data_IF_292790093168
#
_entry.id   IF_292790093168
#
_cell.length_a   1.000
_cell.length_b   1.000
_cell.length_c   1.000
_cell.angle_alpha   90.00
_cell.angle_beta   90.00
_cell.angle_gamma   90.00
#
_symmetry.space_group_name_H-M   'P 1'
#
loop_
_entity.id
_entity.type
_entity.pdbx_description
1 polymer ?
#
# COMPACT_ATOMS: atom_id res chain seq x y z
N UNK A 1 29.30 12.65 -22.93
CA UNK A 1 28.93 11.89 -21.46
C UNK A 1 29.27 12.38 -20.21
N UNK A 2 28.56 12.86 -19.63
CA UNK A 2 28.58 13.77 -18.18
C UNK A 2 27.87 12.70 -17.40
N UNK A 3 29.24 12.47 -16.65
CA UNK A 3 28.73 11.50 -15.13
C UNK A 3 28.77 12.28 -14.02
N UNK A 4 27.42 12.29 -13.61
CA UNK A 4 26.41 13.13 -12.79
C UNK A 4 27.03 11.83 -10.97
N UNK A 5 28.37 12.40 -11.05
CA UNK A 5 28.57 12.10 -9.55
C UNK A 5 27.26 12.64 -8.70
N UNK A 6 26.25 11.84 -8.20
CA UNK A 6 25.43 12.20 -6.84
C UNK A 6 26.36 11.52 -5.78
N UNK A 7 26.84 12.89 -5.03
CA UNK A 7 27.47 12.65 -3.63
C UNK A 7 26.29 12.15 -2.86
N UNK A 8 26.33 11.78 -1.89
CA UNK A 8 25.62 11.17 -1.30
C UNK A 8 26.35 11.92 0.39
N UNK A 9 25.38 13.38 0.33
CA UNK A 9 25.33 13.46 2.14
C UNK A 9 24.35 13.05 2.83
N UNK A 10 24.70 12.61 3.73
CA UNK A 10 23.77 12.26 4.88
C UNK A 10 22.61 13.48 5.27
N UNK A 11 21.55 13.36 5.22
CA UNK A 11 20.57 14.67 5.45
C UNK A 11 21.16 15.30 6.90
N UNK A 12 22.34 16.34 6.69
CA UNK A 12 22.39 17.41 7.43
C UNK A 12 21.16 18.09 7.58
N UNK A 13 20.45 18.37 8.84
CA UNK A 13 19.93 19.43 9.24
C UNK A 13 19.63 20.31 8.38
N UNK A 14 18.92 20.29 7.23
CA UNK A 14 18.52 21.61 7.01
C UNK A 14 17.72 22.67 7.53
N UNK A 15 17.88 23.58 8.01
CA UNK A 15 17.01 24.37 9.07
C UNK A 15 16.26 25.27 8.08
N UNK A 16 14.84 24.40 7.96
CA UNK A 16 13.85 25.06 7.54
C UNK A 16 13.40 25.57 8.27
N UNK A 17 14.05 27.05 8.82
CA UNK A 17 13.12 27.94 10.14
C UNK A 17 12.85 29.31 8.73
N UNK A 18 12.44 28.59 7.55
CA UNK A 18 11.29 29.84 7.26
C UNK A 18 10.03 30.00 8.17
N UNK A 19 10.19 31.32 8.64
CA UNK A 19 8.85 31.69 9.52
C UNK A 19 7.22 30.94 8.79
N UNK A 20 7.19 29.85 9.47
CA UNK A 20 5.53 29.34 9.57
C UNK A 20 5.14 30.14 10.41
N UNK A 21 4.13 31.06 9.55
CA UNK A 21 2.59 31.81 10.45
C UNK A 21 1.60 30.78 10.38
N UNK A 22 0.63 30.17 11.05
CA UNK A 22 -0.03 29.86 10.86
C UNK A 22 -1.39 30.50 10.30
N UNK A 23 -1.91 30.53 9.41
CA UNK A 23 -2.97 31.37 8.87
C UNK A 23 -4.45 31.05 9.32
N UNK A 24 -4.79 31.59 10.58
CA UNK A 24 -6.03 30.67 11.10
C UNK A 24 -6.09 29.69 11.75
N UNK A 25 -6.69 30.36 13.36
CA UNK A 25 -7.46 29.12 13.74
C UNK A 25 -8.85 29.28 13.70
N UNK A 26 -9.65 28.44 13.41
CA UNK A 26 -11.13 28.61 12.85
C UNK A 26 -11.61 27.33 14.29
N UNK A 27 -12.70 27.68 14.88
CA UNK A 27 -13.18 27.20 16.01
C UNK A 27 -13.98 26.16 15.23
N UNK A 28 -13.63 24.86 15.51
CA UNK A 28 -14.55 23.84 14.92
C UNK A 28 -16.28 23.72 16.15
N UNK A 29 -16.45 23.11 14.77
CA UNK A 29 -18.15 22.99 16.11
C UNK A 29 -17.87 21.94 16.72
N UNK A 30 -16.48 20.94 17.30
CA UNK A 30 -16.85 20.99 18.40
C UNK A 30 -15.91 22.09 19.88
N UNK A 31 -15.68 23.44 19.34
CA UNK A 31 -14.87 24.07 20.22
C UNK A 31 -12.92 24.09 19.98
N UNK A 32 -12.91 23.05 19.44
CA UNK A 32 -11.59 22.63 19.35
C UNK A 32 -10.80 23.55 18.71
N UNK A 33 -9.76 24.76 18.63
CA UNK A 33 -9.12 24.75 17.97
C UNK A 33 -8.08 23.98 16.41
N UNK A 34 -8.65 24.19 15.67
CA UNK A 34 -8.16 23.69 14.42
C UNK A 34 -7.17 24.09 13.05
N UNK A 35 -6.06 23.57 13.06
CA UNK A 35 -5.46 24.50 11.99
C UNK A 35 -5.39 24.15 10.11
N UNK A 36 -5.69 25.68 9.93
CA UNK A 36 -5.79 25.35 8.14
C UNK A 36 -4.56 25.68 7.79
N UNK A 37 -3.98 24.86 7.07
CA UNK A 37 -2.42 24.99 6.14
C UNK A 37 -2.83 24.84 4.83
N UNK A 38 -2.15 25.48 4.22
CA UNK A 38 -2.38 25.46 2.60
C UNK A 38 -1.23 24.39 2.27
N UNK A 39 -1.85 23.61 1.36
CA UNK A 39 -0.57 22.42 0.60
C UNK A 39 0.86 22.29 0.26
N UNK A 40 1.00 23.78 -0.07
CA UNK A 40 2.29 24.36 -0.36
C UNK A 40 3.24 24.31 0.77
N UNK A 41 3.02 24.28 1.63
CA UNK A 41 3.66 24.25 3.00
C UNK A 41 4.12 22.88 3.11
N UNK A 42 3.83 21.86 2.34
CA UNK A 42 4.19 20.34 2.59
C UNK A 42 4.73 19.81 0.94
N UNK A 43 4.68 20.86 0.47
CA UNK A 43 5.54 20.93 -0.92
C UNK A 43 6.41 19.74 -0.98
N UNK A 44 7.51 19.64 -0.21
CA UNK A 44 8.84 18.89 -0.14
C UNK A 44 8.51 17.62 0.07
N UNK A 45 6.87 17.51 0.88
CA UNK A 45 6.52 16.43 1.23
C UNK A 45 5.86 15.66 0.18
N UNK A 46 5.25 16.21 -0.60
CA UNK A 46 3.95 16.08 -1.59
C UNK A 46 4.93 15.94 -3.01
N UNK A 47 6.34 16.48 -2.94
CA UNK A 47 6.69 16.02 -4.36
C UNK A 47 8.52 15.03 -4.20
N UNK A 48 8.31 14.66 -3.44
CA UNK A 48 9.38 13.46 -3.36
C UNK A 48 8.29 12.15 -3.73
N UNK A 49 8.96 12.05 -4.79
CA UNK A 49 8.74 10.67 -5.55
C UNK A 49 9.10 9.40 -4.82
N UNK A 50 10.21 9.40 -4.33
CA UNK A 50 10.84 8.27 -3.68
C UNK A 50 11.90 7.89 -4.88
N UNK A 51 12.71 6.89 -4.21
CA UNK A 51 12.96 6.40 -5.40
C UNK A 51 13.07 5.31 -6.21
N UNK A 52 11.88 4.60 -5.70
CA UNK A 52 11.77 3.95 -6.57
C UNK A 52 10.18 4.11 -7.45
N UNK A 53 9.84 5.29 -7.27
CA UNK A 53 8.89 5.46 -8.23
C UNK A 53 9.37 6.67 -9.24
N UNK A 54 10.47 6.95 -9.10
CA UNK A 54 11.20 7.84 -10.28
C UNK A 54 10.83 7.56 -11.07
N UNK A 55 11.36 6.28 -11.11
CA UNK A 55 11.61 5.69 -12.90
C UNK A 55 10.62 5.27 -13.44
N UNK A 56 9.13 5.07 -12.82
CA UNK A 56 7.73 5.16 -13.37
C UNK A 56 7.29 6.43 -13.59
N UNK A 57 7.87 7.14 -13.70
CA UNK A 57 7.06 8.69 -13.42
C UNK A 57 6.16 8.92 -15.26
N UNK A 58 5.06 9.04 -14.79
CA UNK A 58 3.86 8.90 -15.90
C UNK A 58 3.39 8.04 -16.07
N UNK A 59 4.05 6.57 -15.77
CA UNK A 59 3.45 5.42 -16.40
C UNK A 59 2.06 5.03 -14.94
N UNK A 60 1.12 4.85 -15.74
CA UNK A 60 -0.38 4.48 -15.85
C UNK A 60 -0.35 3.63 -14.84
N UNK A 61 0.26 2.19 -14.52
CA UNK A 61 0.63 1.24 -14.05
C UNK A 61 0.80 1.36 -12.81
N UNK A 62 1.64 2.46 -12.75
CA UNK A 62 2.32 2.52 -10.81
C UNK A 62 1.69 3.23 -10.31
N UNK A 63 0.77 3.87 -10.87
CA UNK A 63 -0.55 4.23 -10.30
C UNK A 63 -1.85 3.67 -9.68
N UNK A 64 -1.48 2.86 -10.33
CA UNK A 64 -2.76 1.51 -9.97
C UNK A 64 -2.66 0.90 -8.36
N UNK A 65 -3.65 0.55 -7.97
CA UNK A 65 -3.90 -0.26 -6.84
C UNK A 65 -3.01 -1.82 -6.80
N UNK A 66 -2.10 -2.07 -5.83
CA UNK A 66 -1.28 -3.48 -6.19
C UNK A 66 -2.45 -4.59 -7.07
N UNK A 67 -3.63 -4.96 -6.34
CA UNK A 67 -4.50 -5.39 -6.48
C UNK A 67 -4.99 -5.59 -8.23
N UNK A 68 -5.47 -4.05 -8.51
CA UNK A 68 -5.61 -3.92 -9.50
C UNK A 68 -4.24 -4.14 -10.71
N UNK A 69 -3.27 -3.93 -10.49
CA UNK A 69 -2.32 -4.30 -11.00
C UNK A 69 -1.26 -5.69 -11.01
N UNK A 70 -2.16 -6.59 -10.34
CA UNK A 70 -1.68 -8.26 -10.13
C UNK A 70 -2.71 -8.63 -11.43
N UNK A 71 -4.18 -7.98 -11.58
CA UNK A 71 -5.07 -8.56 -11.85
C UNK A 71 -5.09 -8.70 -13.56
N UNK A 72 -4.15 -7.49 -14.07
CA UNK A 72 -3.66 -6.57 -15.38
C UNK A 72 -2.69 -7.35 -16.06
N UNK A 73 -1.40 -7.77 -14.82
CA UNK A 73 -0.23 -8.03 -15.26
C UNK A 73 -0.72 -9.95 -15.47
N UNK A 74 -1.69 -10.12 -14.84
CA UNK A 74 -2.39 -11.81 -14.64
C UNK A 74 -2.60 -11.57 -16.38
N UNK A 75 -3.59 -10.98 -16.62
CA UNK A 75 -4.33 -10.68 -18.13
C UNK A 75 -3.14 -10.52 -19.40
N UNK A 76 -2.14 -10.65 -18.86
CA UNK A 76 -1.17 -10.05 -19.74
C UNK A 76 -0.41 -11.47 -20.22
N UNK A 77 -0.38 -11.92 -18.85
CA UNK A 77 0.58 -13.40 -18.91
C UNK A 77 -0.63 -14.75 -19.74
N UNK A 78 -1.90 -14.29 -19.61
CA UNK A 78 -2.90 -15.19 -19.77
C UNK A 78 -2.73 -15.09 -21.48
N UNK A 79 -2.63 -13.75 -22.22
CA UNK A 79 -2.19 -13.35 -23.57
C UNK A 79 -0.77 -14.01 -24.50
N UNK A 80 0.17 -13.85 -23.48
CA UNK A 80 1.13 -14.18 -23.75
C UNK A 80 1.60 -15.77 -23.98
N UNK A 81 0.36 -16.61 -22.84
CA UNK A 81 0.48 -17.85 -22.55
C UNK A 81 -0.52 -18.38 -23.84
N UNK A 82 -1.27 -17.39 -24.95
CA UNK A 82 -2.09 -17.84 -26.44
C UNK A 82 -3.40 -18.43 -25.65
N UNK A 83 -3.70 -18.01 -24.41
CA UNK A 83 -5.17 -18.31 -23.99
C UNK A 83 -6.07 -17.39 -24.43
N UNK A 84 -7.38 -17.37 -24.92
CA UNK A 84 -8.15 -16.23 -25.41
C UNK A 84 -9.10 -15.97 -23.49
N UNK A 85 -9.48 -14.63 -23.63
CA UNK A 85 -10.19 -14.49 -22.40
C UNK A 85 -10.59 -15.50 -22.14
N UNK A 86 -11.05 -15.74 -20.59
CA UNK A 86 -12.02 -16.85 -20.11
C UNK A 86 -13.20 -16.07 -20.62
N UNK A 87 -14.04 -16.77 -21.43
CA UNK A 87 -15.71 -16.53 -21.18
C UNK A 87 -16.45 -16.98 -19.72
N UNK A 88 -17.41 -16.41 -19.41
CA UNK A 88 -18.73 -16.32 -18.73
C UNK A 88 -18.72 -17.85 -18.23
N UNK A 89 -18.60 -19.19 -19.30
CA UNK A 89 -18.71 -20.09 -18.92
C UNK A 89 -17.03 -21.15 -18.68
N UNK A 90 -15.87 -20.12 -18.95
CA UNK A 90 -14.78 -20.80 -18.58
C UNK A 90 -14.00 -20.26 -17.43
N UNK A 91 -15.15 -21.30 -16.39
CA UNK A 91 -14.73 -21.01 -14.97
C UNK A 91 -13.09 -21.65 -14.08
N UNK A 92 -12.49 -20.62 -14.92
CA UNK A 92 -11.16 -20.71 -14.96
C UNK A 92 -10.95 -20.31 -13.41
N UNK A 93 -10.31 -21.16 -12.18
CA UNK A 93 -10.26 -21.23 -10.89
C UNK A 93 -11.98 -20.93 -9.73
N UNK A 94 -12.89 -21.40 -10.01
CA UNK A 94 -13.63 -21.71 -9.11
C UNK A 94 -13.27 -23.10 -8.68
N UNK A 95 -12.40 -22.95 -8.01
CA UNK A 95 -12.67 -23.73 -6.61
C UNK A 95 -13.93 -23.64 -6.18
N UNK A 96 -14.78 -24.94 -6.43
CA UNK A 96 -16.04 -24.93 -5.72
C UNK A 96 -16.13 -25.05 -4.08
N UNK A 97 -15.24 -24.56 -3.24
CA UNK A 97 -15.46 -24.96 -1.93
C UNK A 97 -15.58 -23.91 -0.95
N UNK A 98 -16.33 -24.46 -0.29
CA UNK A 98 -17.03 -23.39 0.85
C UNK A 98 -15.25 -23.04 1.57
N UNK A 99 -15.02 -22.12 2.52
CA UNK A 99 -14.27 -21.91 3.34
C UNK A 99 -14.72 -22.59 4.30
N UNK A 100 -13.79 -22.47 5.53
CA UNK A 100 -14.23 -23.30 6.59
C UNK A 100 -15.47 -23.22 7.22
N UNK A 101 -16.07 -21.52 6.98
CA UNK A 101 -16.85 -21.07 7.36
C UNK A 101 -18.11 -21.88 6.85
N UNK A 102 -18.30 -22.39 6.04
CA UNK A 102 -19.42 -22.85 4.98
C UNK A 102 -19.89 -21.67 4.21
N UNK A 103 -18.91 -20.55 3.79
CA UNK A 103 -19.35 -19.38 3.38
C UNK A 103 -18.50 -19.74 1.56
N UNK A 104 -19.62 -19.75 0.53
CA UNK A 104 -18.71 -19.67 -0.87
C UNK A 104 -17.21 -18.98 -1.25
N UNK A 105 -16.06 -19.62 -1.24
CA UNK A 105 -15.32 -18.94 -1.74
C UNK A 105 -15.03 -17.52 -2.48
N UNK A 106 -15.08 -16.56 -2.81
CA UNK A 106 -14.43 -15.86 -3.83
C UNK A 106 -13.33 -16.24 -4.86
N UNK A 107 -13.77 -15.61 -6.09
CA UNK A 107 -12.90 -15.77 -6.87
C UNK A 107 -11.45 -15.61 -6.55
N UNK A 108 -11.05 -14.31 -5.90
CA UNK A 108 -10.12 -13.35 -4.87
C UNK A 108 -9.47 -14.69 -4.03
N UNK A 109 -10.12 -15.62 -3.53
CA UNK A 109 -9.85 -16.47 -2.68
C UNK A 109 -9.35 -18.15 -3.56
N UNK A 110 -9.73 -18.05 -4.76
CA UNK A 110 -9.07 -19.04 -5.38
C UNK A 110 -7.21 -19.57 -4.97
N UNK A 111 -7.26 -21.48 -5.38
CA UNK A 111 -6.01 -21.81 -4.78
C UNK A 111 -4.69 -21.17 -5.75
N UNK A 112 -5.24 -21.38 -6.75
CA UNK A 112 -4.74 -20.41 -8.27
C UNK A 112 -5.36 -19.28 -9.20
N UNK A 113 -4.57 -18.96 -9.93
CA UNK A 113 -4.84 -17.94 -10.79
C UNK A 113 -5.53 -17.89 -12.00
N UNK A 114 -5.30 -19.40 -13.02
CA UNK A 114 -5.22 -19.56 -14.04
C UNK A 114 -5.12 -21.42 -14.43
N UNK A 115 -5.94 -21.49 -15.59
CA UNK A 115 -5.34 -23.09 -15.76
C UNK A 115 -4.88 -23.27 -17.31
N UNK A 116 -3.97 -23.74 -17.47
CA UNK A 116 -3.46 -23.30 -19.27
C UNK A 116 -2.78 -25.18 -19.41
N UNK A 117 -3.57 -25.27 -20.49
CA UNK A 117 -3.52 -26.88 -20.87
C UNK A 117 -3.87 -28.29 -19.82
N UNK A 118 -4.41 -27.67 -18.97
CA UNK A 118 -4.38 -28.44 -17.63
C UNK A 118 -4.24 -28.68 -16.60
N UNK A 119 -2.87 -27.69 -16.29
CA UNK A 119 -2.23 -27.04 -15.64
C UNK A 119 -2.72 -25.93 -14.53
N UNK A 120 -2.84 -25.76 -13.48
CA UNK A 120 -2.78 -25.04 -12.28
C UNK A 120 -1.96 -24.21 -12.09
N UNK A 121 -2.29 -22.82 -12.87
CA UNK A 121 -1.26 -21.76 -12.69
C UNK A 121 -1.39 -20.44 -11.86
N UNK A 122 -0.18 -20.12 -10.63
CA UNK A 122 -0.20 -19.17 -10.18
C UNK A 122 0.59 -17.83 -10.89
N UNK A 123 0.24 -16.75 -10.98
CA UNK A 123 0.61 -15.66 -10.83
C UNK A 123 0.76 -14.81 -10.16
N UNK A 124 1.99 -14.24 -9.75
CA UNK A 124 2.63 -13.22 -9.03
C UNK A 124 3.49 -12.04 -10.06
N UNK A 125 3.04 -10.92 -9.90
CA UNK A 125 3.48 -9.63 -10.16
C UNK A 125 4.67 -8.94 -9.39
N UNK A 126 5.38 -8.36 -9.10
CA UNK A 126 6.26 -7.15 -8.01
C UNK A 126 6.86 -6.39 -9.55
N UNK A 127 6.56 -4.95 -8.64
CA UNK A 127 7.39 -3.78 -9.39
C UNK A 127 9.03 -3.68 -8.80
N UNK A 128 9.80 -3.62 -9.92
CA UNK A 128 11.46 -3.29 -9.51
C UNK A 128 11.32 -2.11 -8.44
N UNK A 129 11.87 -2.14 -7.68
CA UNK A 129 11.87 -1.56 -6.50
C UNK A 129 12.90 -1.18 -5.50
N UNK A 130 13.39 0.33 -5.37
CA UNK A 130 14.80 0.33 -4.53
C UNK A 130 14.74 -0.10 -3.04
N UNK A 131 15.19 -1.18 -2.84
CA UNK A 131 15.91 -0.88 -0.63
C UNK A 131 16.47 -0.13 -0.16
N UNK A 132 16.13 0.96 0.04
CA UNK A 132 16.81 2.16 1.19
C UNK A 132 18.01 1.35 1.92
N UNK A 133 17.40 0.67 2.45
CA UNK A 133 17.98 0.05 3.76
C UNK A 133 19.69 -0.56 3.30
N UNK A 134 19.37 -1.39 2.01
CA UNK A 134 20.34 -2.28 1.35
C UNK A 134 21.08 -1.41 0.15
N UNK A 135 20.75 -0.07 -0.06
CA UNK A 135 20.71 0.61 -1.32
C UNK A 135 20.94 -0.55 -2.43
N UNK A 136 19.92 -1.46 -2.57
CA UNK A 136 19.83 -1.83 -4.07
C UNK A 136 18.29 -1.84 -4.55
N UNK A 137 18.68 -2.10 -5.82
CA UNK A 137 17.05 -2.22 -6.89
C UNK A 137 16.85 -3.89 -6.28
N UNK A 138 15.49 -4.20 -6.15
CA UNK A 138 15.01 -5.61 -5.85
C UNK A 138 14.00 -6.01 -6.51
N UNK A 139 13.17 -7.03 -6.39
CA UNK A 139 11.93 -7.94 -6.80
C UNK A 139 11.44 -8.45 -5.44
N UNK A 140 10.31 -8.48 -5.38
CA UNK A 140 9.37 -9.03 -4.03
C UNK A 140 8.34 -9.92 -4.41
N UNK A 141 8.24 -10.96 -4.60
CA UNK A 141 6.75 -11.56 -4.59
C UNK A 141 6.40 -12.18 -3.81
N UNK A 142 4.93 -11.21 -3.35
CA UNK A 142 4.75 -12.38 -1.85
C UNK A 142 3.68 -13.36 -1.78
N UNK A 143 3.31 -13.83 -0.68
CA UNK A 143 2.29 -14.51 0.08
C UNK A 143 2.21 -15.85 -1.70
N UNK A 144 3.22 -16.64 -1.63
CA UNK A 144 3.54 -17.43 -2.39
C UNK A 144 2.80 -19.03 -1.96
N UNK A 145 2.25 -19.51 -1.97
CA UNK A 145 2.03 -20.44 -1.13
C UNK A 145 2.29 -22.74 -2.09
N UNK A 146 3.88 -22.50 -1.34
CA UNK A 146 4.38 -23.56 -1.51
C UNK A 146 4.50 -24.97 -1.10
N UNK A 147 4.16 -26.42 -1.35
CA UNK A 147 4.58 -27.72 -0.10
C UNK A 147 5.76 -27.42 0.20
N UNK A 148 5.93 -27.63 1.49
CA UNK A 148 7.51 -27.91 1.97
C UNK A 148 6.89 -28.17 3.50
N UNK A 149 8.21 -29.37 3.78
CA UNK A 149 7.84 -29.62 4.75
C UNK A 149 7.57 -28.89 5.93
N UNK A 150 7.07 -29.14 6.63
CA UNK A 150 6.73 -28.10 8.21
C UNK A 150 6.01 -26.78 8.21
N UNK A 151 5.70 -26.65 6.99
CA UNK A 151 4.87 -25.49 6.23
C UNK A 151 3.49 -26.08 5.79
N UNK A 152 3.56 -26.83 4.75
CA UNK A 152 2.38 -27.04 4.52
C UNK A 152 2.64 -28.37 3.10
N UNK A 153 1.39 -28.80 3.59
CA UNK A 153 1.14 -30.51 2.78
C UNK A 153 0.94 -30.29 1.33
N UNK A 154 0.51 -29.12 0.70
CA UNK A 154 0.13 -29.08 -0.44
C UNK A 154 -0.30 -27.73 -0.87
N UNK A 155 0.49 -28.07 -2.26
CA UNK A 155 0.43 -26.75 -3.30
C UNK A 155 -0.41 -26.58 -4.53
N UNK A 156 -1.23 -25.77 -4.17
CA UNK A 156 -2.36 -25.57 -4.95
C UNK A 156 -2.05 -25.55 -6.76
N UNK A 157 -0.63 -25.00 -7.13
CA UNK A 157 -0.23 -24.91 -8.62
C UNK A 157 0.46 -25.86 -8.64
N UNK A 158 0.23 -26.07 -10.21
CA UNK A 158 1.96 -26.88 -10.73
C UNK A 158 2.89 -26.10 -11.31
N UNK A 159 2.46 -24.81 -11.96
CA UNK A 159 3.52 -23.87 -12.55
C UNK A 159 3.31 -22.29 -11.49
N UNK A 160 4.29 -21.54 -11.55
CA UNK A 160 4.30 -20.16 -11.23
C UNK A 160 5.48 -19.54 -11.68
N UNK A 161 4.23 -18.31 -12.65
CA UNK A 161 4.74 -17.31 -13.36
C UNK A 161 4.71 -15.74 -12.19
N UNK A 162 6.45 -15.61 -12.89
CA UNK A 162 6.50 -14.07 -12.41
C UNK A 162 6.91 -13.04 -13.18
N UNK A 163 5.81 -11.98 -12.68
CA UNK A 163 5.71 -11.03 -13.70
C UNK A 163 6.81 -9.95 -13.21
N UNK A 164 7.42 -9.35 -13.46
CA UNK A 164 8.77 -8.20 -13.40
C UNK A 164 8.17 -7.41 -13.85
N UNK A 165 7.63 -6.07 -13.27
CA UNK A 165 7.42 -4.81 -13.53
C UNK A 165 8.23 -3.61 -13.79
N UNK A 166 8.72 -3.97 -14.93
CA UNK A 166 10.38 -2.41 -14.55
C UNK A 166 9.76 -1.45 -15.56
N UNK A 167 10.83 -0.44 -15.23
CA UNK A 167 10.64 0.69 -16.64
C UNK A 167 10.61 0.25 -17.79
N UNK A 168 11.17 -0.41 -18.07
CA UNK A 168 11.46 -0.97 -19.85
C UNK A 168 10.01 -1.98 -19.87
N UNK A 169 9.61 -2.61 -19.60
CA UNK A 169 8.65 -3.36 -19.40
C UNK A 169 8.53 -4.64 -18.96
N UNK A 170 7.91 -5.73 -19.02
CA UNK A 170 7.13 -6.41 -18.39
C UNK A 170 8.09 -8.01 -18.91
N UNK A 171 8.78 -8.57 -17.68
CA UNK A 171 9.51 -9.85 -17.71
C UNK A 171 8.78 -10.99 -17.05
N UNK A 172 8.23 -11.66 -18.15
CA UNK A 172 7.38 -12.99 -17.56
C UNK A 172 8.31 -14.08 -17.32
N UNK A 173 8.80 -14.82 -16.83
CA UNK A 173 9.09 -16.08 -16.20
C UNK A 173 8.62 -17.19 -15.45
N UNK A 174 8.67 -17.88 -16.01
CA UNK A 174 8.32 -19.43 -15.27
C UNK A 174 9.32 -19.99 -14.50
N UNK A 175 9.13 -19.92 -12.82
CA UNK A 175 9.42 -20.04 -11.55
C UNK A 175 9.74 -21.35 -11.42
N UNK A 176 11.15 -21.40 -11.01
CA UNK A 176 11.48 -23.04 -10.64
C UNK A 176 11.16 -23.49 -9.39
N UNK A 177 10.71 -22.78 -8.34
CA UNK A 177 9.92 -22.99 -7.38
C UNK A 177 11.39 -23.40 -6.05
N UNK A 178 12.33 -22.17 -6.19
CA UNK A 178 13.58 -22.95 -5.70
C UNK A 178 14.13 -21.48 -5.40
N UNK A 179 14.57 -21.22 -6.18
CA UNK A 179 15.16 -19.76 -6.74
C UNK A 179 14.94 -18.44 -5.94
N UNK A 180 15.53 -17.85 -4.57
CA UNK A 180 15.08 -16.84 -3.99
C UNK A 180 13.79 -17.05 -3.00
N UNK A 181 13.48 -17.58 -2.57
CA UNK A 181 12.25 -18.32 -1.92
C UNK A 181 12.35 -18.35 -0.51
N UNK A 182 11.98 -17.54 0.62
CA UNK A 182 12.39 -17.26 1.91
C UNK A 182 11.80 -18.64 2.42
N UNK A 183 13.44 -18.94 3.48
CA UNK A 183 13.30 -20.23 4.39
C UNK A 183 12.48 -19.76 5.67
N UNK A 184 12.14 -18.94 5.89
CA UNK A 184 12.42 -18.12 7.70
C UNK A 184 11.10 -17.77 7.84
N UNK A 185 10.27 -19.04 8.31
CA UNK A 185 9.57 -18.08 9.96
C UNK A 185 7.60 -18.18 9.95
N UNK A 186 7.04 -18.89 11.04
CA UNK A 186 5.59 -18.91 11.54
C UNK A 186 4.64 -18.25 10.39
N UNK A 187 5.71 -16.96 9.90
CA UNK A 187 4.60 -16.02 9.59
C UNK A 187 4.18 -16.29 7.78
N UNK A 188 5.42 -17.25 7.84
CA UNK A 188 5.09 -18.20 6.20
C UNK A 188 4.28 -19.06 6.00
N UNK A 189 4.01 -19.90 7.12
CA UNK A 189 2.87 -20.87 7.37
C UNK A 189 1.34 -20.43 6.74
N UNK A 190 1.23 -19.40 7.41
CA UNK A 190 0.23 -18.69 7.59
C UNK A 190 -0.15 -18.04 6.01
N UNK A 191 0.94 -16.89 5.30
CA UNK A 191 1.01 -16.00 4.96
C UNK A 191 1.45 -16.55 3.24
N UNK A 192 2.11 -18.06 3.14
CA UNK A 192 3.32 -18.21 2.05
C UNK A 192 4.55 -17.36 2.27
N UNK A 193 5.57 -17.95 1.14
CA UNK A 193 6.36 -17.42 1.02
C UNK A 193 6.77 -16.58 0.64
N UNK A 194 7.32 -15.42 0.52
CA UNK A 194 8.20 -14.39 -0.35
C UNK A 194 9.19 -15.09 -1.08
N UNK A 195 9.43 -14.81 -2.53
CA UNK A 195 10.31 -14.80 -3.47
C UNK A 195 11.25 -13.50 -3.64
N UNK A 196 12.21 -13.29 -3.32
CA UNK A 196 13.18 -11.77 -2.94
C UNK A 196 14.69 -11.98 -4.20
N UNK A 197 14.83 -11.53 -5.14
CA UNK A 197 16.14 -10.97 -5.26
C UNK A 197 16.13 -9.74 -5.26
N UNK A 198 17.41 -9.63 -5.17
CA UNK A 198 18.36 -8.45 -5.18
C UNK A 198 19.09 -7.64 -6.28
N UNK A 199 19.56 -6.68 -7.15
CA UNK A 199 20.15 -6.52 -7.60
C UNK A 199 21.84 -5.74 -7.07
N UNK A 200 23.03 -5.33 -7.08
CA UNK A 200 24.11 -5.36 -6.57
C UNK A 200 23.79 -3.91 -5.83
N UNK A 201 24.89 -3.65 -4.54
CA UNK A 201 24.55 -3.03 -4.29
C UNK A 201 24.85 -1.24 -4.71
N UNK A 202 24.01 -0.34 -4.88
CA UNK A 202 24.14 1.42 -5.66
C UNK A 202 24.26 1.30 -6.52
N UNK A 203 23.43 0.25 -7.43
CA UNK A 203 22.95 -0.09 -8.73
C UNK A 203 22.24 1.09 -9.28
N UNK A 204 22.10 1.27 -10.68
CA UNK A 204 20.99 2.13 -11.69
C UNK A 204 19.57 1.01 -11.19
N UNK A 205 18.57 1.37 -11.50
CA UNK A 205 17.71 0.05 -12.03
C UNK A 205 17.80 -0.19 -13.70
N UNK A 206 18.61 0.12 -14.17
CA UNK A 206 18.91 -0.48 -15.71
C UNK A 206 20.01 -1.39 -15.07
N UNK A 207 20.83 -1.27 -14.41
CA UNK A 207 22.08 -2.52 -14.21
C UNK A 207 21.55 -3.22 -13.74
N UNK A 208 20.60 -2.87 -12.41
CA UNK A 208 20.26 -3.94 -11.24
C UNK A 208 19.34 -4.89 -11.76
N UNK A 209 18.35 -4.48 -12.99
CA UNK A 209 17.39 -5.48 -13.42
C UNK A 209 18.44 -6.66 -14.59
N UNK A 210 18.98 -6.61 -15.33
CA UNK A 210 19.85 -7.12 -16.08
C UNK A 210 20.31 -8.31 -14.57
N UNK A 211 21.26 -8.30 -13.49
CA UNK A 211 21.94 -8.70 -12.73
C UNK A 211 21.12 -9.56 -11.97
N UNK A 212 19.81 -9.26 -11.37
CA UNK A 212 18.28 -9.94 -10.87
C UNK A 212 17.76 -11.42 -12.13
N UNK A 213 17.75 -10.85 -13.13
CA UNK A 213 17.44 -11.22 -14.02
C UNK A 213 18.26 -12.57 -14.51
N UNK A 214 19.90 -12.06 -14.38
CA UNK A 214 21.22 -13.14 -14.18
C UNK A 214 20.74 -14.24 -13.19
N UNK A 215 20.57 -13.88 -11.61
CA UNK A 215 20.10 -14.59 -11.14
C UNK A 215 18.83 -15.21 -10.71
N UNK A 216 18.47 -15.18 -11.78
CA UNK A 216 16.52 -16.27 -11.76
C UNK A 216 17.14 -17.07 -13.16
N UNK A 217 17.49 -16.62 -13.72
CA UNK A 217 18.07 -17.47 -15.35
C UNK A 217 19.22 -18.54 -14.81
N UNK A 218 20.20 -17.82 -14.89
CA UNK A 218 21.65 -18.57 -14.85
C UNK A 218 22.21 -19.31 -13.18
N UNK A 219 21.79 -18.06 -12.31
CA UNK A 219 22.39 -18.93 -11.14
C UNK A 219 21.28 -19.62 -10.39
N UNK A 220 19.57 -19.14 -10.88
CA UNK A 220 18.61 -20.02 -10.75
C UNK A 220 18.15 -20.64 -11.83
N UNK A 221 17.18 -21.98 -12.44
CA UNK A 221 16.77 -22.35 -12.78
C UNK A 221 15.05 -21.83 -13.53
N UNK A 222 15.31 -20.30 -13.20
CA UNK A 222 13.98 -19.85 -13.82
C UNK A 222 14.28 -19.99 -15.87
N UNK A 223 12.73 -19.89 -16.52
CA UNK A 223 12.88 -19.73 -17.73
C UNK A 223 12.14 -18.54 -18.18
N UNK A 224 12.88 -17.36 -19.00
CA UNK A 224 12.43 -16.26 -19.74
C UNK A 224 11.22 -16.69 -20.94
N UNK A 225 9.87 -16.42 -20.57
CA UNK A 225 8.77 -16.63 -21.13
C UNK A 225 8.46 -15.87 -22.27
N UNK A 226 8.25 -14.47 -21.70
CA UNK A 226 8.22 -12.98 -22.82
C UNK A 226 9.26 -11.97 -22.27
N UNK A 227 9.57 -11.26 -23.07
CA UNK A 227 9.69 -9.85 -22.09
C UNK A 227 8.82 -9.01 -23.50
N UNK A 228 7.92 -8.10 -22.83
CA UNK A 228 6.98 -7.52 -23.56
C UNK A 228 7.40 -6.00 -23.26
N UNK A 229 8.01 -5.24 -23.69
CA UNK A 229 8.16 -4.02 -23.82
C UNK A 229 7.24 -2.71 -24.01
N UNK A 230 7.09 -2.13 -23.03
CA UNK A 230 6.41 -0.73 -22.96
C UNK A 230 5.66 -0.18 -24.50
N UNK A 231 6.70 -0.47 -25.08
CA UNK A 231 5.94 -0.03 -26.74
C UNK A 231 5.19 -1.11 -27.45
N UNK A 232 5.14 -1.98 -27.10
CA UNK A 232 4.44 -3.33 -28.01
C UNK A 232 3.10 -2.92 -27.42
N UNK A 233 2.00 -3.77 -29.03
CA UNK A 233 0.77 -3.51 -28.83
C UNK A 233 -0.06 -4.18 -27.42
N UNK A 234 0.41 -5.21 -27.02
CA UNK A 234 0.31 -6.32 -26.06
C UNK A 234 0.20 -4.82 -24.59
N UNK A 235 1.35 -4.29 -24.34
CA UNK A 235 1.40 -3.74 -23.52
C UNK A 235 0.57 -2.33 -23.40
N UNK A 236 0.29 -2.04 -24.77
CA UNK A 236 -0.65 -0.40 -25.06
C UNK A 236 -2.19 -0.95 -24.57
N UNK A 237 -2.44 -2.60 -25.35
CA UNK A 237 -3.74 -3.12 -24.56
C UNK A 237 -3.98 -2.87 -23.24
N UNK A 238 -2.85 -3.44 -22.42
CA UNK A 238 -3.30 -3.25 -21.24
C UNK A 238 -3.31 -2.07 -20.75
N UNK A 239 -2.71 -0.45 -21.01
CA UNK A 239 -3.16 0.32 -20.84
C UNK A 239 -4.56 0.94 -21.05
N UNK A 240 -4.26 0.70 -23.01
CA UNK A 240 -6.64 0.87 -22.85
C UNK A 240 -7.19 0.59 -21.83
N UNK A 241 -7.58 -0.83 -21.40
CA UNK A 241 -8.14 -1.59 -20.65
C UNK A 241 -8.30 -0.65 -19.13
N UNK A 242 -6.78 -0.47 -18.73
CA UNK A 242 -6.49 0.57 -17.69
C UNK A 242 -7.57 1.50 -18.14
N UNK A 243 -7.15 2.24 -18.80
CA UNK A 243 -8.43 3.80 -18.95
C UNK A 243 -9.49 3.74 -19.17
N UNK A 244 -10.04 2.45 -19.92
CA UNK A 244 -11.30 2.61 -19.86
C UNK A 244 -11.59 2.23 -18.55
N UNK A 245 -11.37 1.23 -17.84
CA UNK A 245 -12.00 1.05 -16.56
C UNK A 245 -11.60 1.79 -15.47
N UNK A 246 -10.76 2.66 -15.73
CA UNK A 246 -10.52 4.09 -14.80
C UNK A 246 -11.22 4.81 -14.96
N UNK A 247 -12.29 5.15 -15.98
CA UNK A 247 -13.07 6.34 -15.87
C UNK A 247 -14.48 6.32 -15.63
N UNK A 248 -14.22 5.14 -14.31
CA UNK A 248 -15.36 5.50 -13.23
C UNK A 248 -15.31 6.77 -12.83
N UNK A 249 -16.48 7.47 -12.82
CA UNK A 249 -16.42 8.91 -12.69
C UNK A 249 -15.46 9.59 -11.38
N UNK A 250 -15.49 8.67 -10.65
CA UNK A 250 -15.00 8.95 -9.12
C UNK A 250 -13.77 8.80 -8.62
N UNK A 251 -12.81 8.14 -9.81
CA UNK A 251 -11.43 8.34 -9.57
C UNK A 251 -10.96 9.61 -10.13
N UNK A 252 -12.03 10.00 -11.36
CA UNK A 252 -11.29 11.41 -12.20
C UNK A 252 -11.71 12.92 -11.18
N UNK A 253 -12.19 12.82 -10.03
CA UNK A 253 -12.47 14.02 -8.94
C UNK A 253 -10.59 14.11 -8.71
N UNK A 254 -10.15 12.95 -8.28
CA UNK A 254 -8.78 12.85 -7.86
C UNK A 254 -7.38 13.22 -9.00
N UNK A 255 -8.04 13.60 -10.33
CA UNK A 255 -7.00 13.58 -11.06
C UNK A 255 -5.68 14.70 -11.22
N UNK A 256 -6.41 15.85 -10.35
CA UNK A 256 -5.15 16.84 -10.24
C UNK A 256 -4.93 17.09 -8.23
N UNK A 257 -5.45 15.88 -8.17
CA UNK A 257 -5.55 16.49 -6.14
C UNK A 257 -4.26 15.85 -5.91
N UNK A 258 -3.07 16.08 -5.24
CA UNK A 258 -2.07 16.71 -4.70
C UNK A 258 -2.41 14.83 -3.87
N UNK A 259 -1.15 13.95 -4.19
CA UNK A 259 -0.87 12.57 -4.29
C UNK A 259 -2.18 11.63 -4.26
N UNK A 260 -3.07 11.99 -5.45
CA UNK A 260 -3.90 11.02 -6.14
C UNK A 260 -3.61 10.68 -7.02
N UNK A 261 -2.67 10.36 -7.65
CA UNK A 261 -1.34 9.45 -8.64
C UNK A 261 -1.02 8.65 -7.58
N UNK A 262 -0.49 8.98 -6.74
CA UNK A 262 0.27 8.14 -5.70
C UNK A 262 -0.11 6.79 -5.85
N UNK A 263 0.76 6.15 -5.38
CA UNK A 263 0.45 4.41 -5.11
C UNK A 263 0.01 4.42 -3.56
N UNK A 264 -1.22 3.84 -3.32
CA UNK A 264 -1.67 3.17 -1.57
C UNK A 264 -0.15 3.97 -0.78
N UNK A 265 0.73 2.93 -0.64
CA UNK A 265 1.44 2.65 -0.09
C UNK A 265 2.55 4.03 0.37
N UNK A 266 3.00 4.41 -1.01
CA UNK A 266 3.51 5.98 -0.71
C UNK A 266 3.24 7.27 -0.57
N UNK A 267 1.24 7.07 -0.85
CA UNK A 267 0.68 8.07 -0.16
C UNK A 267 0.47 8.67 1.27
N UNK A 268 0.32 6.58 1.99
CA UNK A 268 0.42 6.66 2.89
C UNK A 268 1.39 6.80 4.30
N UNK A 269 2.78 6.76 3.78
CA UNK A 269 4.05 7.48 3.97
C UNK A 269 4.24 9.29 4.21
N UNK A 270 3.45 9.61 2.79
CA UNK A 270 3.42 11.30 2.73
C UNK A 270 2.64 11.51 3.74
N UNK A 271 1.21 10.77 3.73
CA UNK A 271 0.37 11.25 4.73
C UNK A 271 1.06 11.50 6.29
N UNK A 272 1.60 10.20 6.86
CA UNK A 272 2.16 10.18 7.80
C UNK A 272 2.99 10.85 8.41
N UNK A 273 4.41 11.73 7.02
CA UNK A 273 5.19 12.63 7.10
C UNK A 273 4.72 13.75 7.60
N UNK A 274 3.34 13.97 6.66
CA UNK A 274 2.30 15.62 6.73
C UNK A 274 2.37 15.50 8.38
N UNK A 275 1.56 14.48 9.17
CA UNK A 275 0.83 14.45 10.16
C UNK A 275 2.26 14.65 11.67
N UNK A 276 3.30 14.03 11.23
CA UNK A 276 4.16 14.11 12.23
C UNK A 276 4.25 15.83 11.93
N UNK A 277 4.53 16.60 10.88
CA UNK A 277 5.38 18.00 10.56
C UNK A 277 3.85 18.84 11.34
N UNK A 278 2.94 18.45 11.22
CA UNK A 278 1.26 19.03 12.04
C UNK A 278 1.36 18.79 13.10
N UNK A 279 2.11 17.65 13.84
CA UNK A 279 2.05 17.53 15.32
C UNK A 279 3.82 18.19 16.22
N UNK A 280 4.66 18.62 15.36
CA UNK A 280 5.45 19.62 15.48
C UNK A 280 5.04 21.06 15.64
N UNK A 281 4.24 21.25 14.88
CA UNK A 281 3.84 22.82 14.73
C UNK A 281 3.25 22.99 15.47
N UNK A 282 1.94 21.86 16.24
CA UNK A 282 0.78 22.02 17.52
C UNK A 282 1.20 22.19 18.88
N UNK A 283 2.90 21.16 18.93
CA UNK A 283 3.38 21.25 19.97
C UNK A 283 5.36 21.32 19.43
N UNK A 284 5.26 22.54 19.87
CA UNK A 284 6.98 23.23 19.45
C UNK A 284 8.28 22.85 20.36
N UNK A 285 7.37 22.84 21.59
CA UNK A 285 8.08 22.21 22.76
C UNK A 285 8.27 20.96 23.01
N UNK A 286 7.53 20.05 22.31
CA UNK A 286 7.93 19.00 22.32
C UNK A 286 8.92 17.66 22.10
N UNK A 287 10.13 16.59 22.45
CA UNK A 287 10.28 15.80 22.33
C UNK A 287 9.40 15.12 21.16
N UNK A 288 10.39 14.52 19.85
CA UNK A 288 9.88 13.87 19.04
C UNK A 288 10.68 12.53 18.58
N UNK A 289 10.14 11.15 18.69
CA UNK A 289 11.27 10.25 18.57
C UNK A 289 10.04 9.47 17.34
N UNK A 290 11.34 8.84 16.32
CA UNK A 290 10.77 8.04 15.52
C UNK A 290 11.40 6.48 16.06
N UNK A 291 10.48 5.30 16.52
CA UNK A 291 10.01 4.07 16.86
C UNK A 291 11.35 3.42 15.98
N UNK A 292 12.67 2.98 16.41
CA UNK A 292 13.36 2.47 15.03
C UNK A 292 13.91 0.95 15.91
N UNK A 293 13.81 0.72 17.26
CA UNK A 293 14.19 -0.11 17.85
C UNK A 293 13.39 -0.94 18.98
N UNK A 294 12.30 -0.67 18.21
CA UNK A 294 11.13 -2.06 19.27
C UNK A 294 11.47 -3.26 19.18
N UNK A 295 11.32 -3.98 20.02
CA UNK A 295 11.49 -5.44 20.22
C UNK A 295 10.54 -5.91 20.60
N UNK A 296 9.69 -6.97 19.64
CA UNK A 296 8.62 -7.55 19.50
C UNK A 296 8.65 -8.47 20.60
N UNK A 297 7.09 -8.79 21.31
CA UNK A 297 7.29 -9.84 22.19
C UNK A 297 7.97 -10.91 21.49
N UNK A 298 8.19 -11.36 20.27
CA UNK A 298 9.49 -12.55 19.89
C UNK A 298 10.27 -12.37 20.18
N UNK A 299 11.21 -11.68 20.74
CA UNK A 299 12.60 -11.03 20.85
C UNK A 299 13.18 -10.53 19.78
N UNK A 300 12.24 -10.33 17.98
CA UNK A 300 12.79 -9.99 17.55
C UNK A 300 12.88 -8.61 16.67
N UNK A 301 13.62 -7.46 17.03
CA UNK A 301 13.58 -5.93 16.63
C UNK A 301 12.75 -5.78 15.53
N UNK A 302 12.04 -5.41 15.61
CA UNK A 302 11.25 -4.65 14.51
C UNK A 302 11.80 -3.38 13.69
N UNK A 303 11.44 -3.67 12.45
CA UNK A 303 12.16 -2.32 11.60
C UNK A 303 11.24 -1.56 11.79
N UNK A 304 11.12 -0.27 11.41
CA UNK A 304 10.82 1.31 11.00
C UNK A 304 9.35 1.09 10.69
N UNK A 305 9.27 0.32 9.98
CA UNK A 305 7.76 -0.39 8.94
C UNK A 305 6.66 -1.57 9.83
N UNK A 306 7.53 -2.11 10.91
CA UNK A 306 6.43 -3.22 12.08
C UNK A 306 6.41 -2.40 13.10
N UNK A 307 7.02 -0.84 13.32
CA UNK A 307 6.77 -0.70 14.93
C UNK A 307 5.44 0.01 15.17
N UNK A 308 5.12 -0.44 16.27
CA UNK A 308 3.71 -0.47 16.86
C UNK A 308 2.95 0.96 16.88
N UNK A 309 3.66 2.08 16.58
CA UNK A 309 2.98 3.37 16.40
C UNK A 309 4.20 4.15 15.44
N UNK A 310 3.59 5.33 14.66
CA UNK A 310 4.51 5.95 13.58
C UNK A 310 4.97 7.09 14.28
N UNK A 311 5.02 7.64 15.50
CA UNK A 311 6.01 8.11 15.94
C UNK A 311 5.52 8.71 17.57
N UNK A 312 6.94 9.04 18.57
CA UNK A 312 6.47 9.38 19.70
C UNK A 312 6.53 10.73 20.12
N UNK A 313 5.68 11.69 20.48
CA UNK A 313 6.04 12.98 21.34
C UNK A 313 6.14 12.79 22.78
N UNK A 314 6.63 13.20 23.46
CA UNK A 314 6.95 13.08 24.97
C UNK A 314 6.33 12.14 25.73
N UNK A 315 6.70 10.79 25.09
CA UNK A 315 6.39 9.54 25.79
C UNK A 315 4.99 8.97 25.09
N UNK A 316 4.17 10.16 24.41
CA UNK A 316 2.68 9.65 24.20
C UNK A 316 3.39 9.00 22.73
N UNK A 317 2.89 7.83 22.79
CA UNK A 317 2.95 7.02 21.74
C UNK A 317 2.04 7.53 20.71
N UNK A 318 2.17 7.69 19.33
CA UNK A 318 0.96 8.33 18.54
C UNK A 318 0.72 7.34 17.40
N UNK A 319 -0.53 6.40 17.15
CA UNK A 319 -0.78 5.68 15.58
C UNK A 319 -1.33 6.89 14.67
N UNK A 320 -1.30 6.89 13.45
CA UNK A 320 -2.08 7.22 12.67
C UNK A 320 -2.38 6.27 11.58
N UNK A 321 -3.38 6.35 11.02
CA UNK A 321 -4.19 6.03 10.12
C UNK A 321 -5.07 6.46 9.29
N UNK A 322 -4.55 5.90 7.47
CA UNK A 322 -4.95 6.77 6.52
C UNK A 322 -5.86 6.65 5.38
N UNK A 323 -6.78 7.18 5.05
CA UNK A 323 -8.03 6.56 3.71
C UNK A 323 -8.15 7.23 3.26
N UNK A 324 -8.58 6.73 1.84
CA UNK A 324 -8.91 8.04 1.21
C UNK A 324 -10.33 7.67 0.93
N UNK A 325 -11.32 8.99 0.91
CA UNK A 325 -12.86 8.81 0.14
C UNK A 325 -12.88 8.42 -1.11
N UNK A 326 -13.60 7.28 -1.26
CA UNK A 326 -13.75 6.67 -1.88
C UNK A 326 -15.50 6.51 -2.20
N UNK A 327 -15.86 6.83 -3.89
CA UNK A 327 -17.22 6.57 -4.25
C UNK A 327 -17.71 4.96 -4.46
N UNK A 328 -18.80 4.04 -3.35
CA UNK A 328 -19.03 3.07 -3.06
C UNK A 328 -19.91 2.69 -4.34
N UNK A 329 -20.37 1.29 -4.91
CA UNK A 329 -21.09 1.01 -5.60
C UNK A 329 -22.74 1.05 -5.28
N UNK A 330 -22.92 1.23 -4.03
CA UNK A 330 -24.14 1.64 -3.52
C UNK A 330 -24.57 3.07 -3.15
N UNK A 331 -23.83 4.34 -4.59
CA UNK A 331 -24.32 5.53 -4.77
C UNK A 331 -23.91 6.61 -3.49
N UNK A 332 -22.80 5.84 -2.70
CA UNK A 332 -22.67 6.82 -1.58
C UNK A 332 -20.72 6.92 -1.75
N UNK A 333 -20.54 8.12 -1.24
CA UNK A 333 -18.48 8.23 -1.15
C UNK A 333 -18.72 7.68 0.78
N UNK A 334 -17.89 7.12 0.81
CA UNK A 334 -17.54 6.18 2.08
C UNK A 334 -15.74 6.66 2.63
N UNK A 335 -15.54 6.62 3.72
CA UNK A 335 -14.22 6.45 3.85
C UNK A 335 -14.04 5.48 4.85
N UNK A 336 -12.94 4.35 4.70
CA UNK A 336 -12.81 2.91 5.96
C UNK A 336 -11.30 3.56 5.95
N UNK A 337 -10.93 3.54 7.60
CA UNK A 337 -9.62 3.44 8.02
C UNK A 337 -9.63 2.00 8.79
N UNK A 338 -8.39 1.18 8.53
CA UNK A 338 -7.94 -0.30 8.73
C UNK A 338 -7.17 -0.48 9.24
N UNK A 339 -6.63 -1.41 9.64
CA UNK A 339 -5.64 -2.10 10.14
C UNK A 339 -5.70 -1.37 12.19
N UNK A 340 -6.59 -0.72 12.01
CA UNK A 340 -6.52 0.08 13.37
C UNK A 340 -6.12 -1.29 14.83
N UNK A 341 -5.01 -1.36 15.29
CA UNK A 341 -4.42 -2.19 16.34
C UNK A 341 -4.89 -1.48 18.05
N UNK A 342 -6.31 -1.26 18.40
CA UNK A 342 -6.51 -0.90 20.01
C UNK A 342 -6.88 -2.10 20.20
N UNK A 343 -5.60 -1.92 21.41
CA UNK A 343 -5.53 -3.52 22.53
C UNK A 343 -6.68 -3.81 22.88
N UNK A 344 -7.14 -5.08 22.82
CA UNK A 344 -8.27 -6.11 23.74
C UNK A 344 -8.26 -5.87 25.41
N UNK A 345 -9.36 -5.05 25.25
CA UNK A 345 -9.77 -4.90 26.50
C UNK A 345 -9.77 -6.22 27.72
N UNK A 346 -10.53 -6.90 26.89
CA UNK A 346 -10.93 -8.29 27.52
C UNK A 346 -9.38 -9.52 27.91
N UNK A 347 -8.15 -9.08 27.36
CA UNK A 347 -7.13 -9.94 27.30
C UNK A 347 -5.48 -9.22 27.88
N UNK A 348 -5.68 -8.10 28.89
CA UNK A 348 -4.19 -7.48 29.07
C UNK A 348 -3.75 -6.86 28.29
N UNK A 349 -4.58 -7.00 26.95
CA UNK A 349 -3.51 -6.54 25.96
C UNK A 349 -3.30 -4.80 26.13
N UNK A 350 -1.94 -4.46 26.62
CA UNK A 350 -1.96 -3.03 26.30
C UNK A 350 -1.94 -2.11 25.22
N UNK A 351 -2.51 -1.34 25.36
CA UNK A 351 -3.18 -0.54 24.51
C UNK A 351 -1.52 -0.51 23.59
N UNK A 352 -1.44 -0.49 21.86
CA UNK A 352 0.12 -0.05 21.47
C UNK A 352 -0.02 1.08 21.82
N UNK A 353 -0.30 2.29 21.59
CA UNK A 353 -0.89 3.47 21.22
C UNK A 353 -1.56 4.08 22.10
N UNK A 354 -0.80 5.36 22.38
CA UNK A 354 -1.66 6.61 23.09
C UNK A 354 -2.70 7.22 22.76
N UNK A 355 -2.53 7.96 21.35
CA UNK A 355 -3.39 8.64 20.57
C UNK A 355 -3.43 7.55 19.07
N UNK A 356 -4.98 7.94 18.65
CA UNK A 356 -5.23 7.16 16.99
C UNK A 356 -5.77 9.06 16.27
N UNK A 357 -4.49 9.14 15.09
CA UNK A 357 -5.02 9.93 14.99
C UNK A 357 -5.42 9.69 13.28
N UNK A 358 -6.50 10.10 12.80
CA UNK A 358 -7.31 9.82 11.06
C UNK A 358 -7.02 10.75 10.19
N UNK A 359 -5.93 10.06 9.25
CA UNK A 359 -6.24 11.21 8.10
C UNK A 359 -6.72 11.05 7.14
N UNK A 360 -8.12 11.36 7.08
CA UNK A 360 -9.06 11.52 5.44
C UNK A 360 -8.39 12.42 4.84
N UNK A 361 -7.99 11.31 3.25
CA UNK A 361 -7.93 12.01 2.27
C UNK A 361 -9.06 12.01 1.17
N UNK A 362 -9.43 13.62 0.19
CA UNK A 362 -10.32 13.67 -0.66
C UNK A 362 -9.63 14.55 -1.35
N UNK A 363 -10.32 14.81 -2.43
CA UNK A 363 -10.61 16.02 -3.08
C UNK A 363 -10.82 17.22 -2.53
N UNK A 364 -10.88 17.66 -1.61
CA UNK A 364 -11.26 19.09 -0.99
C UNK A 364 -10.15 19.27 0.25
N UNK A 365 -9.32 18.12 0.06
CA UNK A 365 -8.22 18.67 1.18
C UNK A 365 -7.97 17.14 2.07
N UNK A 366 -6.96 17.12 2.94
CA UNK A 366 -6.24 16.23 3.92
C UNK A 366 -6.99 16.55 5.47
N UNK A 367 -7.49 16.08 5.90
CA UNK A 367 -7.90 16.72 7.18
C UNK A 367 -7.57 15.52 8.28
N UNK A 368 -7.62 15.79 9.47
CA UNK A 368 -6.53 14.82 10.58
C UNK A 368 -7.39 15.20 11.76
N UNK A 369 -7.48 14.49 12.35
CA UNK A 369 -8.85 14.29 13.15
C UNK A 369 -8.38 13.28 14.20
N UNK A 370 -8.30 13.79 15.52
CA UNK A 370 -7.79 12.94 16.78
C UNK A 370 -9.12 12.01 17.27
N UNK A 371 -9.06 10.50 16.89
CA UNK A 371 -10.08 9.70 17.44
C UNK A 371 -10.15 9.56 19.32
N UNK A 372 -11.00 9.48 19.57
CA UNK A 372 -11.72 9.28 21.24
C UNK A 372 -11.18 8.73 21.93
N UNK A 373 -10.22 8.04 23.06
CA UNK A 373 -10.31 6.92 23.80
C UNK A 373 -11.22 5.91 23.41
N UNK A 374 -12.00 5.95 23.67
CA UNK A 374 -13.26 5.21 23.81
C UNK A 374 -13.25 4.55 22.55
N UNK A 375 -12.52 3.29 22.16
CA UNK A 375 -13.00 2.22 21.10
C UNK A 375 -13.90 1.56 20.53
N UNK A 376 -15.24 1.79 21.18
CA UNK A 376 -16.45 1.15 20.99
C UNK A 376 -16.80 1.55 19.81
N UNK A 377 -16.47 2.18 18.81
CA UNK A 377 -17.08 2.67 17.51
C UNK A 377 -16.42 1.55 16.20
N UNK A 378 -14.93 1.02 17.16
CA UNK A 378 -14.32 0.18 15.72
C UNK A 378 -14.93 -1.19 15.88
N UNK A 379 -15.35 -1.23 14.54
CA UNK A 379 -15.79 -3.08 14.46
C UNK A 379 -15.13 -4.02 15.36
N UNK A 380 -15.65 -4.77 15.77
CA UNK A 380 -15.35 -5.71 16.68
C UNK A 380 -15.41 -7.37 16.40
N UNK A 381 -16.01 -7.23 15.08
CA UNK A 381 -16.50 -8.49 14.64
C UNK A 381 -15.55 -9.48 14.05
N UNK A 382 -15.19 -10.42 14.90
CA UNK A 382 -14.71 -11.90 14.66
C UNK A 382 -13.41 -12.25 14.81
N UNK A 383 -12.51 -13.26 14.73
CA UNK A 383 -11.24 -13.71 14.90
C UNK A 383 -10.36 -12.73 13.67
N UNK A 384 -10.69 -12.30 13.15
CA UNK A 384 -10.26 -11.24 11.84
C UNK A 384 -9.26 -10.05 12.79
N UNK A 385 -10.07 -9.44 13.43
CA UNK A 385 -9.58 -7.99 14.28
C UNK A 385 -8.21 -8.49 14.97
N UNK A 386 -8.09 -9.43 15.38
CA UNK A 386 -6.57 -9.93 16.16
C UNK A 386 -5.84 -9.58 15.08
N UNK A 387 -5.95 -10.47 13.80
CA UNK A 387 -4.63 -10.61 12.63
C UNK A 387 -5.01 -9.38 12.12
N UNK A 388 -5.89 -8.59 11.54
CA UNK A 388 -5.82 -7.98 10.88
C UNK A 388 -6.38 -6.51 11.23
N UNK A 389 -6.20 -6.05 12.52
CA UNK A 389 -6.55 -5.08 13.54
C UNK A 389 -8.43 -4.64 13.02
N UNK A 390 -8.27 -3.62 14.32
CA UNK A 390 -10.51 -2.96 13.63
C UNK A 390 -10.20 -2.32 12.49
N UNK A 391 -11.55 -2.00 12.32
CA UNK A 391 -11.83 -0.76 11.24
C UNK A 391 -12.62 0.22 11.66
N UNK A 392 -12.57 1.59 11.42
CA UNK A 392 -13.19 2.39 11.26
C UNK A 392 -14.16 2.94 9.60
N UNK A 393 -15.56 2.33 9.50
CA UNK A 393 -16.22 2.93 8.67
C UNK A 393 -17.27 4.01 9.15
N UNK A 394 -17.41 5.06 7.75
CA UNK A 394 -17.94 5.88 7.91
C UNK A 394 -18.51 6.58 5.99
N UNK A 395 -19.73 6.29 6.04
CA UNK A 395 -20.68 7.18 4.38
C UNK A 395 -20.52 8.42 4.72
N UNK A 396 -21.07 9.21 3.97
CA UNK A 396 -21.42 9.97 3.43
C UNK A 396 -23.07 9.97 3.33
N UNK A 397 -23.52 11.02 2.79
CA UNK A 397 -24.77 10.71 2.27
C UNK A 397 -25.24 10.26 0.62
N UNK A 398 -26.00 9.54 0.37
CA UNK A 398 -26.24 8.68 -0.35
C UNK A 398 -26.13 10.18 -1.67
N UNK A 399 -25.69 9.91 -3.09
CA UNK A 399 -26.13 10.91 -4.33
C UNK A 399 -25.06 11.90 -4.03
N UNK A 400 -24.90 12.40 -2.96
CA UNK A 400 -24.39 13.76 -2.37
C UNK A 400 -22.46 13.79 -3.31
N UNK A 401 -22.92 15.64 -4.06
CA UNK A 401 -21.60 15.69 -4.32
C UNK A 401 -20.55 15.67 -3.10
N UNK A 402 -19.34 14.99 -3.71
CA UNK A 402 -18.43 14.62 -2.97
C UNK A 402 -17.90 15.94 -1.86
N UNK A 403 -17.57 17.07 -2.15
CA UNK A 403 -17.45 17.87 -1.19
C UNK A 403 -18.58 18.11 0.19
N UNK A 404 -20.27 17.70 0.04
CA UNK A 404 -21.04 17.35 1.00
C UNK A 404 -20.70 16.10 1.69
N UNK A 405 -20.62 15.19 1.01
CA UNK A 405 -20.24 14.08 1.55
C UNK A 405 -18.85 13.99 2.30
N UNK A 406 -18.02 14.59 2.00
CA UNK A 406 -16.24 14.54 3.22
C UNK A 406 -17.36 15.39 4.29
N UNK A 407 -17.77 16.64 4.34
CA UNK A 407 -18.60 17.33 5.67
C UNK A 407 -19.14 16.48 6.42
N UNK A 408 -20.01 15.27 5.25
CA UNK A 408 -21.26 14.66 6.27
C UNK A 408 -20.43 13.50 6.40
N UNK A 409 -19.60 13.19 6.09
CA UNK A 409 -18.27 12.48 7.16
C UNK A 409 -17.06 12.95 8.40
N UNK A 410 -17.13 14.35 8.11
CA UNK A 410 -16.70 15.12 9.49
C UNK A 410 -17.82 14.80 10.35
N UNK A 411 -18.95 15.32 9.92
CA UNK A 411 -19.85 15.48 11.18
C UNK A 411 -20.37 14.23 11.84
N UNK A 412 -20.53 12.88 11.11
CA UNK A 412 -20.45 11.41 11.63
C UNK A 412 -19.42 11.36 12.93
N UNK A 413 -17.97 11.69 11.94
CA UNK A 413 -16.57 11.74 12.95
C UNK A 413 -16.73 12.51 14.42
N UNK A 414 -17.27 13.66 14.23
CA UNK A 414 -17.34 14.88 15.04
C UNK A 414 -18.63 13.89 16.76
N UNK A 415 -19.79 13.10 15.79
CA UNK A 415 -20.32 12.76 16.65
C UNK A 415 -19.78 11.60 17.03
N UNK A 416 -19.13 11.20 16.84
CA UNK A 416 -18.10 9.60 17.44
C UNK A 416 -17.50 10.36 17.96
N UNK A 417 -17.14 11.65 18.81
CA UNK A 417 -16.11 12.55 19.47
C UNK A 417 -14.60 12.64 18.84
N UNK A 418 -14.57 12.34 17.41
CA UNK A 418 -13.52 12.79 16.67
C UNK A 418 -13.08 14.41 17.36
N UNK A 419 -11.75 14.76 17.47
CA UNK A 419 -11.52 16.12 17.43
C UNK A 419 -10.75 16.29 16.31
N UNK A 420 -11.05 17.69 15.18
CA UNK A 420 -9.72 18.07 14.56
C UNK A 420 -8.83 19.08 14.84
N UNK A 421 -7.85 18.04 14.21
CA UNK A 421 -6.75 18.49 14.57
C UNK A 421 -5.76 19.63 13.54
N UNK A 422 -6.37 19.14 12.09
CA UNK A 422 -5.60 20.37 11.58
C UNK A 422 -6.61 19.84 9.69
N UNK A 423 -6.41 20.68 8.87
CA UNK A 423 -6.92 20.69 7.55
C UNK A 423 -5.82 21.12 6.60
N UNK A 424 -5.45 20.47 5.76
CA UNK A 424 -4.58 20.84 4.90
C UNK A 424 -5.29 20.55 3.44
N UNK A 425 -5.51 22.25 3.16
CA UNK A 425 -6.16 22.51 1.85
C UNK A 425 -5.30 22.43 0.33
N UNK A 426 -5.27 21.91 -0.30
CA UNK A 426 -5.18 21.73 -1.68
C UNK A 426 -4.90 22.85 -2.83
N UNK A 427 -5.69 24.20 -2.32
CA UNK A 427 -5.83 25.15 -3.13
C UNK A 427 -6.22 26.28 -2.27
#
# INVERSE_FOLDING_TARGET
>A
MIVLRLCHCAPSRCGISALIRPQLLIQSPCGHRCYILPASQFQHIIDDVGLSSLPYAGDPLALTSPSRRGKLLESLVRDVLGQTPPTDSDADASSIGCCVNGRRKGRHQAEWDLTVRGRKVEVKASSLSFDVQHSTWRVCFTCVKFARDGYRDFQPFDDLYLVIYSPSGFHILLHDQQTGVSTAGVRTQIHGHNIFVRGSRNETWTDALPTILHKMLQDGQCKLVAHVSMRESRAQALYARLSEESTAAFENVYYDIPLGKMNPVIRGHRIQQIGLEIDRLRNPSAQFGIPTDEIAESGIRRGRHNATVDWVRDDVKIELKHAKVRYHPRGEWMVEFSGIKAGMADRQQTQQFDELWLAMYSPCGLHFLKHPPCYDFLSSTGLRTEVHGRRLAVCGSRGAHVSDAVEGIKLKLYARGCTSLATVRWQ
#
